data_IF_983926103673
#
_entry.id   IF_983926103673
#
_cell.length_a   1.000
_cell.length_b   1.000
_cell.length_c   1.000
_cell.angle_alpha   90.00
_cell.angle_beta   90.00
_cell.angle_gamma   90.00
#
_symmetry.space_group_name_H-M   'P 1'
#
loop_
_entity.id
_entity.type
_entity.pdbx_description
1 polymer ?
#
# COMPACT_ATOMS: atom_id res chain seq x y z
N UNK A 1 17.03 20.04 19.94
CA UNK A 1 15.46 20.94 19.41
C UNK A 1 14.54 20.61 19.56
N UNK A 2 13.41 22.14 20.23
CA UNK A 2 12.41 21.80 20.86
C UNK A 2 11.56 20.66 19.90
N UNK A 3 10.88 19.50 20.66
CA UNK A 3 10.13 18.60 20.01
C UNK A 3 8.74 19.42 19.28
N UNK A 4 8.67 18.95 18.62
CA UNK A 4 7.61 19.26 17.36
C UNK A 4 6.22 19.29 17.97
N UNK A 5 5.17 20.47 18.45
CA UNK A 5 4.00 20.29 18.62
C UNK A 5 2.98 18.64 17.94
N UNK A 6 2.53 18.64 18.44
CA UNK A 6 1.25 17.61 18.12
C UNK A 6 0.71 18.29 17.14
N UNK A 7 -0.07 19.68 17.24
CA UNK A 7 -0.36 20.39 16.37
C UNK A 7 0.30 20.72 14.70
N UNK A 8 1.53 21.12 15.02
CA UNK A 8 2.70 21.26 13.90
C UNK A 8 2.48 19.79 12.93
N UNK A 9 3.13 18.79 13.85
CA UNK A 9 2.92 17.06 13.36
C UNK A 9 1.65 16.90 12.36
N UNK A 10 0.74 17.48 12.84
CA UNK A 10 -1.02 17.16 12.29
C UNK A 10 -0.76 18.26 10.82
N UNK A 11 -0.72 19.67 11.00
CA UNK A 11 0.00 20.51 10.38
C UNK A 11 0.47 19.76 9.36
N UNK A 12 1.45 19.06 9.32
CA UNK A 12 1.93 18.29 8.26
C UNK A 12 1.39 17.42 7.50
N UNK A 13 0.75 16.55 8.50
CA UNK A 13 -0.21 15.57 7.79
C UNK A 13 -1.20 15.78 7.17
N UNK A 14 -1.82 17.09 7.26
CA UNK A 14 -3.00 17.57 6.33
C UNK A 14 -2.51 18.40 5.29
N UNK A 15 -0.96 19.12 5.15
CA UNK A 15 -0.69 19.21 4.20
C UNK A 15 0.07 18.36 2.86
N UNK A 16 -0.31 16.68 3.16
CA UNK A 16 -0.19 15.54 2.25
C UNK A 16 -1.33 16.02 1.29
N UNK A 17 -2.36 16.62 1.14
CA UNK A 17 -2.96 16.96 0.12
C UNK A 17 -2.60 17.48 -1.06
N UNK A 18 -1.46 18.67 -0.86
CA UNK A 18 -0.87 19.29 -1.83
C UNK A 18 0.15 18.05 -2.74
N UNK A 19 0.26 17.03 -2.30
CA UNK A 19 1.15 16.06 -3.07
C UNK A 19 0.68 15.36 -4.20
N UNK A 20 -1.07 16.12 -4.58
CA UNK A 20 -1.54 15.77 -5.57
C UNK A 20 -0.75 16.64 -6.68
N UNK A 21 -0.16 17.66 -6.51
CA UNK A 21 0.58 18.62 -7.89
C UNK A 21 1.77 18.43 -8.00
N UNK A 22 2.16 16.75 -7.67
CA UNK A 22 3.36 16.28 -7.89
C UNK A 22 2.91 15.37 -8.94
N UNK A 23 3.15 16.04 -10.01
CA UNK A 23 2.88 15.39 -11.66
C UNK A 23 3.66 14.07 -11.71
N UNK A 24 5.24 14.46 -11.41
CA UNK A 24 5.80 13.25 -11.66
C UNK A 24 5.89 11.98 -10.72
N UNK A 25 5.12 12.23 -9.54
CA UNK A 25 4.89 11.19 -8.48
C UNK A 25 3.37 10.70 -9.53
N UNK A 26 2.50 10.88 -9.44
CA UNK A 26 1.07 10.83 -10.08
C UNK A 26 1.72 9.83 -11.02
N UNK A 27 2.51 10.29 -12.26
CA UNK A 27 2.24 9.38 -13.40
C UNK A 27 3.19 8.48 -13.64
N UNK A 28 4.49 8.45 -12.87
CA UNK A 28 4.94 7.34 -11.95
C UNK A 28 4.00 5.87 -11.87
N UNK A 29 3.33 6.53 -10.64
CA UNK A 29 2.46 5.84 -10.20
C UNK A 29 1.10 5.26 -11.00
N UNK A 30 0.74 6.28 -11.74
CA UNK A 30 -0.68 5.35 -13.22
C UNK A 30 0.18 4.63 -13.75
N UNK A 31 1.24 4.94 -14.22
CA UNK A 31 1.91 3.97 -15.47
C UNK A 31 2.52 2.58 -14.62
N UNK A 32 2.51 2.67 -13.48
CA UNK A 32 3.55 1.63 -12.83
C UNK A 32 2.26 0.49 -12.79
N UNK A 33 1.06 1.06 -12.04
CA UNK A 33 -0.44 0.45 -11.75
C UNK A 33 -0.95 -0.15 -13.04
N UNK A 34 -0.62 0.93 -14.10
CA UNK A 34 -1.32 0.31 -15.75
C UNK A 34 -0.36 -0.74 -16.53
N UNK A 35 0.88 -0.62 -15.87
CA UNK A 35 1.48 -1.54 -16.67
C UNK A 35 1.69 -3.04 -15.68
N UNK A 36 1.43 -2.84 -14.55
CA UNK A 36 1.30 -4.16 -13.65
C UNK A 36 -0.16 -4.52 -13.27
N UNK A 37 -0.98 -3.88 -13.95
CA UNK A 37 -2.69 -4.24 -13.82
C UNK A 37 -2.60 -5.26 -15.34
N UNK A 38 -1.92 -4.34 -16.50
CA UNK A 38 -2.00 -5.16 -17.73
C UNK A 38 -1.46 -6.24 -17.76
N UNK A 39 -0.20 -6.41 -17.02
CA UNK A 39 0.90 -7.85 -17.18
C UNK A 39 0.09 -9.11 -15.96
N UNK A 40 -0.90 -8.54 -15.02
CA UNK A 40 -1.67 -8.95 -14.31
C UNK A 40 -3.23 -9.87 -15.39
N UNK A 41 -3.30 -9.13 -16.06
CA UNK A 41 -4.68 -9.54 -17.17
C UNK A 41 -4.08 -10.43 -18.19
N UNK A 42 -2.86 -10.42 -18.22
CA UNK A 42 -2.14 -11.10 -19.39
C UNK A 42 -1.88 -12.53 -18.65
N UNK A 43 -1.23 -12.21 -17.62
CA UNK A 43 -1.01 -13.77 -16.34
C UNK A 43 -2.02 -14.19 -15.95
N UNK A 44 -3.40 -13.81 -15.62
CA UNK A 44 -5.37 -14.57 -15.61
C UNK A 44 -5.15 -15.43 -16.80
N UNK A 45 -5.22 -14.67 -18.05
CA UNK A 45 -5.46 -15.46 -19.62
C UNK A 45 -4.63 -16.46 -19.70
N UNK A 46 -3.42 -16.74 -19.50
CA UNK A 46 -2.45 -17.46 -20.19
C UNK A 46 -2.70 -17.98 -18.99
N UNK A 47 -2.63 -18.12 -17.22
CA UNK A 47 -3.36 -19.48 -16.96
C UNK A 47 -4.53 -19.87 -16.60
N UNK A 48 -6.00 -19.41 -17.64
CA UNK A 48 -6.69 -20.12 -18.00
C UNK A 48 -6.85 -20.73 -19.29
N UNK A 49 -6.00 -20.51 -20.00
CA UNK A 49 -5.41 -20.95 -21.51
C UNK A 49 -4.89 -22.30 -21.88
N UNK A 50 -4.00 -22.53 -19.83
CA UNK A 50 -3.11 -23.81 -19.43
C UNK A 50 -2.21 -23.64 -20.17
N UNK A 51 -1.49 -22.17 -20.54
CA UNK A 51 -0.03 -21.85 -21.31
C UNK A 51 1.39 -21.62 -20.53
N UNK A 52 1.46 -23.02 -19.38
CA UNK A 52 2.54 -23.30 -18.77
C UNK A 52 3.47 -22.28 -17.78
N UNK A 53 4.68 -22.01 -18.33
CA UNK A 53 4.81 -21.07 -17.50
C UNK A 53 4.86 -19.49 -17.59
N UNK A 54 4.08 -19.22 -18.72
CA UNK A 54 3.89 -17.65 -19.22
C UNK A 54 2.93 -17.28 -18.15
N UNK A 55 2.23 -17.58 -17.39
CA UNK A 55 1.03 -17.21 -16.61
C UNK A 55 1.28 -16.76 -15.15
N UNK A 56 2.87 -17.37 -14.67
CA UNK A 56 3.34 -17.10 -13.46
C UNK A 56 4.50 -16.16 -14.31
N UNK A 57 5.13 -16.16 -15.13
CA UNK A 57 5.89 -15.53 -15.83
C UNK A 57 5.62 -13.93 -15.23
N UNK A 58 4.53 -14.05 -16.20
CA UNK A 58 3.81 -12.39 -16.16
C UNK A 58 3.38 -11.92 -15.19
N UNK A 59 2.32 -12.88 -14.24
CA UNK A 59 2.29 -12.31 -12.82
C UNK A 59 3.64 -11.57 -11.92
N UNK A 60 5.26 -12.81 -11.97
CA UNK A 60 6.02 -12.54 -11.81
C UNK A 60 6.98 -11.10 -11.79
N UNK A 61 6.51 -10.54 -13.50
CA UNK A 61 6.62 -9.27 -14.02
C UNK A 61 6.09 -8.45 -13.92
N UNK A 62 4.67 -8.47 -13.43
CA UNK A 62 3.45 -7.55 -12.83
C UNK A 62 3.73 -6.78 -11.34
N UNK A 63 4.42 -8.06 -10.16
CA UNK A 63 4.74 -7.78 -8.88
C UNK A 63 6.11 -6.88 -9.11
N UNK A 64 7.09 -7.27 -9.58
CA UNK A 64 8.27 -6.51 -10.28
C UNK A 64 8.27 -5.09 -10.38
N UNK A 65 7.06 -4.82 -11.26
CA UNK A 65 6.90 -3.36 -12.12
C UNK A 65 5.91 -2.72 -10.74
N UNK A 66 5.24 -3.67 -10.08
CA UNK A 66 4.50 -2.61 -8.95
C UNK A 66 5.48 -2.45 -7.79
N UNK A 67 6.07 -3.24 -7.61
CA UNK A 67 6.94 -3.03 -6.44
C UNK A 67 8.32 -2.14 -6.72
N UNK A 68 8.56 -1.84 -8.05
CA UNK A 68 9.92 -0.90 -7.77
C UNK A 68 9.29 0.03 -8.41
N UNK A 69 8.28 0.46 -9.29
CA UNK A 69 7.48 1.18 -9.81
C UNK A 69 6.97 2.03 -8.43
N UNK A 70 6.34 1.72 -7.84
CA UNK A 70 6.09 1.96 -6.28
C UNK A 70 7.22 2.38 -5.42
N UNK A 71 7.80 1.95 -5.33
CA UNK A 71 8.93 2.52 -4.61
C UNK A 71 10.02 4.03 -5.70
N UNK A 72 9.76 3.78 -6.52
CA UNK A 72 10.12 5.06 -7.33
C UNK A 72 9.31 6.11 -7.47
N UNK A 73 8.02 5.57 -7.46
CA UNK A 73 7.04 7.10 -6.94
C UNK A 73 7.17 7.60 -5.61
N UNK A 74 7.59 6.68 -4.69
CA UNK A 74 7.93 6.93 -3.10
C UNK A 74 9.41 7.48 -3.13
N UNK A 75 10.14 7.42 -3.74
CA UNK A 75 10.94 8.32 -3.62
C UNK A 75 11.54 9.85 -4.26
N UNK A 76 10.06 10.07 -5.20
CA UNK A 76 9.87 11.06 -5.98
C UNK A 76 8.79 12.09 -5.09
N UNK A 77 8.24 11.49 -4.06
CA UNK A 77 7.23 11.87 -2.79
C UNK A 77 8.32 12.64 -1.77
N UNK A 78 9.20 11.06 -1.37
CA UNK A 78 10.23 11.42 -0.71
C UNK A 78 10.97 13.19 -0.86
N UNK A 79 11.69 12.82 -2.39
CA UNK A 79 12.13 14.36 -2.41
C UNK A 79 11.63 15.16 -2.52
N UNK A 80 10.67 15.72 -2.53
CA UNK A 80 9.44 16.41 -2.36
C UNK A 80 9.70 16.97 -1.19
N UNK A 81 9.07 16.08 -0.20
CA UNK A 81 8.76 15.83 1.60
C UNK A 81 9.88 16.36 2.44
N UNK A 82 11.12 16.46 1.46
CA UNK A 82 12.43 16.97 2.27
C UNK A 82 12.16 19.00 1.58
N UNK A 83 11.51 19.10 0.55
CA UNK A 83 11.66 20.47 -0.18
C UNK A 83 12.94 20.70 -0.72
N UNK A 84 13.44 19.37 -1.40
CA UNK A 84 14.56 19.71 -2.32
C UNK A 84 14.04 19.43 -3.64
N UNK A 85 14.73 19.77 -4.66
CA UNK A 85 14.87 19.42 -6.17
C UNK A 85 13.80 17.78 -6.48
N UNK A 86 12.99 18.02 -7.07
CA UNK A 86 12.33 16.91 -7.61
C UNK A 86 13.39 15.91 -8.45
N UNK A 87 13.58 15.08 -8.21
CA UNK A 87 14.64 14.19 -9.13
C UNK A 87 13.69 14.17 -10.79
N UNK A 88 14.61 13.77 -11.94
CA UNK A 88 14.01 13.00 -12.97
C UNK A 88 13.31 11.67 -12.65
N UNK A 89 12.35 11.15 -13.58
CA UNK A 89 11.32 9.94 -13.40
C UNK A 89 12.58 8.97 -13.53
N UNK A 90 13.48 9.31 -14.66
CA UNK A 90 14.36 7.75 -15.03
C UNK A 90 15.31 7.85 -14.46
N UNK A 91 15.61 8.68 -13.03
CA UNK A 91 16.72 9.02 -11.96
C UNK A 91 16.16 7.76 -10.76
N UNK A 92 14.82 8.61 -10.40
CA UNK A 92 14.01 7.77 -9.63
C UNK A 92 14.10 5.92 -9.82
N UNK A 93 13.31 5.72 -11.28
CA UNK A 93 13.80 4.62 -11.38
C UNK A 93 15.19 3.74 -11.30
N UNK A 94 16.11 4.01 -11.32
CA UNK A 94 17.34 3.79 -11.19
C UNK A 94 17.68 3.61 -9.60
N UNK A 95 17.62 4.75 -8.80
CA UNK A 95 17.50 4.55 -7.61
C UNK A 95 16.66 3.52 -6.86
N UNK A 96 15.62 3.70 -7.48
CA UNK A 96 14.60 2.37 -6.91
C UNK A 96 15.63 0.86 -7.06
N UNK A 97 15.30 0.78 -8.55
CA UNK A 97 16.57 -0.50 -8.87
C UNK A 97 17.12 -1.00 -8.01
N UNK A 98 18.50 0.33 -7.22
CA UNK A 98 19.60 -0.01 -7.04
C UNK A 98 19.17 -0.28 -5.56
N UNK A 99 18.04 0.72 -4.74
CA UNK A 99 17.54 0.41 -3.18
C UNK A 99 16.73 -0.17 -2.83
N UNK A 100 15.69 -0.64 -3.83
CA UNK A 100 14.35 -1.33 -3.21
C UNK A 100 14.93 -2.05 -2.44
N UNK A 101 16.17 -3.28 -2.87
CA UNK A 101 15.89 -4.38 -2.28
C UNK A 101 15.95 -4.34 -0.61
N UNK A 102 16.57 -3.23 -0.39
CA UNK A 102 16.50 -3.06 1.23
C UNK A 102 15.37 -3.10 1.77
N UNK A 103 14.55 -2.64 1.36
CA UNK A 103 12.98 -2.87 1.71
C UNK A 103 12.73 -4.22 2.50
N UNK A 104 13.21 -5.61 1.08
CA UNK A 104 12.50 -6.13 1.47
C UNK A 104 13.58 -7.36 2.26
N UNK A 105 15.07 -6.45 2.75
CA UNK A 105 15.46 -7.40 3.61
C UNK A 105 15.46 -6.71 5.08
N UNK A 106 14.99 -5.23 4.98
CA UNK A 106 14.10 -4.81 6.11
C UNK A 106 12.84 -5.43 6.78
N UNK A 107 11.87 -5.99 5.98
CA UNK A 107 11.27 -6.35 6.13
C UNK A 107 11.25 -7.85 6.37
N UNK A 108 12.66 -8.72 5.73
CA UNK A 108 12.93 -10.10 6.27
C UNK A 108 13.20 -9.71 7.53
N UNK A 109 14.46 -8.85 8.08
CA UNK A 109 14.73 -8.98 9.51
C UNK A 109 13.59 -8.67 10.21
N UNK A 110 12.73 -7.73 10.24
CA UNK A 110 11.64 -7.58 10.93
C UNK A 110 10.52 -8.71 11.03
N UNK A 111 10.47 -9.19 10.34
CA UNK A 111 9.59 -10.85 10.16
C UNK A 111 10.26 -11.71 10.71
N UNK A 112 11.68 -11.91 11.12
CA UNK A 112 12.28 -13.21 11.60
C UNK A 112 12.73 -12.74 12.73
N UNK A 113 12.42 -11.69 13.55
CA UNK A 113 12.22 -10.87 15.05
C UNK A 113 10.67 -11.52 15.44
N UNK A 114 9.79 -11.42 14.65
CA UNK A 114 8.03 -11.70 14.92
C UNK A 114 8.13 -13.36 14.95
N UNK A 115 8.48 -13.32 14.00
CA UNK A 115 8.65 -15.15 13.99
C UNK A 115 9.72 -16.03 15.09
N UNK A 116 10.40 -15.10 15.78
CA UNK A 116 11.30 -15.76 16.89
C UNK A 116 10.25 -14.74 18.03
N UNK A 117 9.71 -14.09 17.87
CA UNK A 117 8.85 -13.63 19.33
C UNK A 117 7.52 -14.64 19.48
N UNK A 118 7.07 -14.57 18.07
CA UNK A 118 5.94 -16.15 17.65
C UNK A 118 6.25 -17.24 18.46
N UNK A 119 7.49 -17.88 18.13
CA UNK A 119 7.95 -18.62 18.81
C UNK A 119 8.20 -19.15 19.98
N UNK A 120 8.95 -18.24 20.65
CA UNK A 120 9.18 -17.77 21.90
C UNK A 120 7.54 -17.84 22.62
N UNK A 121 6.73 -17.55 22.23
CA UNK A 121 5.20 -17.23 23.09
C UNK A 121 5.02 -18.76 22.83
N UNK A 122 4.55 -19.39 21.48
CA UNK A 122 4.03 -20.76 21.30
C UNK A 122 4.97 -21.81 22.51
N UNK A 123 6.34 -21.89 22.37
CA UNK A 123 7.11 -22.45 23.45
C UNK A 123 6.40 -22.19 25.16
N UNK A 124 6.41 -20.96 24.89
CA UNK A 124 5.83 -21.01 26.40
C UNK A 124 4.11 -21.18 26.75
N UNK A 125 3.43 -21.29 26.04
CA UNK A 125 2.07 -21.79 25.79
C UNK A 125 1.79 -23.40 26.24
N UNK A 126 3.25 -24.21 25.47
CA UNK A 126 3.95 -25.66 25.46
C UNK A 126 3.99 -25.66 26.83
N UNK A 127 4.70 -25.39 27.31
CA UNK A 127 5.45 -25.72 28.81
C UNK A 127 3.81 -25.26 29.79
N UNK A 128 2.81 -24.42 29.52
CA UNK A 128 1.71 -24.67 30.42
C UNK A 128 0.65 -25.75 30.28
N UNK A 129 1.07 -27.02 29.31
CA UNK A 129 0.69 -28.08 29.12
C UNK A 129 0.40 -28.58 30.45
N UNK A 130 -0.64 -29.08 30.88
CA UNK A 130 -0.43 -30.33 32.02
C UNK A 130 0.36 -31.55 31.94
N UNK A 131 0.62 -32.17 30.67
CA UNK A 131 1.56 -33.07 30.78
C UNK A 131 2.70 -32.60 30.87
N UNK A 132 3.06 -31.50 30.48
CA UNK A 132 4.82 -30.98 30.60
C UNK A 132 4.72 -30.50 32.17
N UNK A 133 3.99 -29.72 32.88
CA UNK A 133 4.22 -28.70 33.75
C UNK A 133 3.55 -29.22 35.20
N UNK A 134 2.53 -30.52 35.04
CA UNK A 134 1.99 -30.82 36.14
C UNK A 134 0.36 -30.35 35.94
N UNK A 135 -0.68 -30.89 36.79
CA UNK A 135 -1.89 -30.50 37.05
C UNK A 135 -2.20 -29.28 37.70
N UNK A 136 -1.40 -28.55 38.57
CA UNK A 136 -1.46 -26.98 39.24
C UNK A 136 -0.33 -26.05 38.56
N UNK A 137 0.51 -26.63 38.11
CA UNK A 137 1.97 -25.42 37.53
C UNK A 137 0.95 -24.95 36.40
N UNK A 138 0.90 -26.14 35.02
CA UNK A 138 0.32 -25.53 34.08
C UNK A 138 -0.60 -24.65 33.92
N UNK A 139 -1.98 -25.10 34.73
CA UNK A 139 -2.98 -23.91 34.63
C UNK A 139 -2.76 -22.53 35.25
N UNK A 140 -1.92 -22.42 36.57
CA UNK A 140 -1.35 -21.08 37.07
C UNK A 140 -0.33 -20.58 35.86
N UNK A 141 0.67 -21.12 35.50
CA UNK A 141 1.46 -20.45 34.55
C UNK A 141 0.83 -19.94 33.00
N UNK A 142 -0.17 -20.74 32.75
CA UNK A 142 -1.39 -19.94 31.73
C UNK A 142 -2.30 -18.70 31.73
N UNK A 143 -2.65 -19.07 33.51
CA UNK A 143 -3.64 -17.84 33.83
C UNK A 143 -2.68 -16.37 33.91
N UNK A 144 -1.46 -16.55 34.28
CA UNK A 144 -0.78 -15.84 33.85
C UNK A 144 0.13 -14.89 32.86
N UNK A 145 0.14 -16.17 31.97
CA UNK A 145 0.64 -16.35 30.93
C UNK A 145 -0.45 -15.37 29.22
N UNK A 146 -1.70 -15.72 29.72
CA UNK A 146 -3.22 -15.07 28.80
C UNK A 146 -3.19 -13.53 29.05
N UNK A 147 -2.58 -12.87 30.07
CA UNK A 147 -3.09 -11.54 30.34
C UNK A 147 -1.75 -10.75 29.22
N UNK A 148 -0.75 -11.15 30.18
CA UNK A 148 0.52 -10.73 29.58
C UNK A 148 1.08 -10.93 27.91
N UNK A 149 0.55 -12.22 27.07
CA UNK A 149 0.41 -12.65 25.64
C UNK A 149 -0.62 -11.81 24.75
N UNK A 150 -1.79 -11.72 25.49
CA UNK A 150 -2.52 -10.38 24.74
C UNK A 150 -2.52 -9.48 24.78
N UNK A 151 -2.00 -8.91 25.58
CA UNK A 151 -1.17 -7.61 25.66
C UNK A 151 0.06 -7.42 24.78
N UNK A 152 0.99 -7.97 25.09
CA UNK A 152 2.06 -8.08 23.95
C UNK A 152 2.22 -8.25 22.51
N UNK A 153 1.24 -9.31 22.31
CA UNK A 153 0.57 -9.56 20.99
C UNK A 153 -0.17 -8.53 20.65
N UNK A 154 -1.10 -8.13 21.11
CA UNK A 154 -1.77 -6.32 20.93
C UNK A 154 -0.99 -5.18 20.36
N UNK A 155 -0.01 -4.71 21.53
CA UNK A 155 1.09 -4.51 20.92
C UNK A 155 2.23 -4.06 19.72
N UNK A 156 2.33 -5.66 19.95
CA UNK A 156 3.42 -6.22 18.59
C UNK A 156 2.70 -5.73 17.14
N UNK A 157 0.96 -6.35 17.40
CA UNK A 157 0.60 -5.93 16.27
C UNK A 157 0.22 -5.17 16.14
N UNK A 158 0.06 -3.66 16.62
CA UNK A 158 -0.05 -2.41 16.64
C UNK A 158 1.23 -1.81 16.00
N UNK A 159 2.61 -2.33 16.61
CA UNK A 159 3.44 -1.60 15.86
C UNK A 159 4.20 -1.98 14.82
N UNK A 160 3.60 -3.23 14.28
CA UNK A 160 3.52 -3.89 12.73
C UNK A 160 2.77 -2.92 11.60
N UNK A 161 1.68 -2.60 11.80
CA UNK A 161 0.73 -1.98 11.32
C UNK A 161 1.28 -0.34 11.47
N UNK A 162 1.46 0.27 12.23
CA UNK A 162 1.22 1.64 12.58
C UNK A 162 2.93 1.93 12.53
N UNK A 163 3.49 1.06 12.56
CA UNK A 163 5.01 1.57 12.59
C UNK A 163 5.55 1.00 11.34
N UNK A 164 5.43 -0.30 11.50
CA UNK A 164 6.45 -1.34 10.65
C UNK A 164 6.41 -0.88 8.92
N UNK A 165 5.34 -1.13 8.85
CA UNK A 165 4.69 -1.53 7.38
C UNK A 165 4.81 -0.18 6.90
N UNK A 166 4.01 0.77 7.38
CA UNK A 166 4.35 2.61 7.22
C UNK A 166 5.61 3.05 6.77
N UNK A 167 6.60 2.72 7.69
CA UNK A 167 7.60 3.84 7.72
C UNK A 167 9.20 2.83 7.22
N UNK A 168 9.32 1.45 6.78
CA UNK A 168 10.34 1.14 6.49
C UNK A 168 10.30 1.56 5.32
N UNK A 169 9.45 1.66 4.14
CA UNK A 169 9.47 2.44 3.07
C UNK A 169 9.93 3.93 3.24
N UNK A 170 9.52 4.20 3.41
CA UNK A 170 10.24 6.07 3.82
C UNK A 170 12.10 6.08 4.15
N UNK A 171 12.93 5.37 5.26
CA UNK A 171 13.54 4.94 5.67
C UNK A 171 14.55 4.67 4.14
N UNK A 172 13.86 4.12 3.35
CA UNK A 172 15.23 3.00 1.97
C UNK A 172 14.65 4.39 1.19
N UNK A 173 13.64 5.22 0.87
CA UNK A 173 13.69 6.44 -0.29
C UNK A 173 14.66 7.40 0.75
N UNK A 174 14.50 7.40 2.08
CA UNK A 174 15.55 8.67 2.45
C UNK A 174 17.56 8.24 2.44
N UNK A 175 17.36 6.90 1.91
CA UNK A 175 18.90 6.69 1.57
C UNK A 175 19.41 5.85 2.96
N UNK A 176 18.46 5.32 4.00
CA UNK A 176 19.11 4.76 5.29
C UNK A 176 19.26 3.01 4.69
N UNK A 177 20.50 3.02 5.13
CA UNK A 177 20.76 1.56 5.53
C UNK A 177 20.26 0.75 5.95
N UNK A 178 20.08 -0.84 5.63
CA UNK A 178 19.41 -1.86 6.15
C UNK A 178 19.26 -1.95 7.90
N UNK A 179 20.44 -1.91 8.03
CA UNK A 179 20.47 -2.37 9.49
C UNK A 179 19.71 -0.47 10.65
N UNK A 180 19.74 0.56 10.14
CA UNK A 180 20.26 2.08 10.71
C UNK A 180 18.09 2.02 10.60
N UNK A 181 17.82 1.43 9.20
CA UNK A 181 16.07 1.66 9.19
C UNK A 181 15.42 0.58 10.27
N UNK A 182 16.24 -0.48 10.66
CA UNK A 182 15.80 -1.50 11.53
C UNK A 182 15.90 -0.90 12.72
N UNK A 183 16.79 -0.13 13.23
CA UNK A 183 16.86 0.59 14.62
C UNK A 183 16.60 1.23 14.94
N UNK A 184 16.18 2.13 13.39
CA UNK A 184 15.08 3.24 13.92
C UNK A 184 13.56 2.58 14.08
N UNK A 185 13.75 1.83 13.72
CA UNK A 185 11.48 1.32 13.61
C UNK A 185 11.99 0.52 15.16
N UNK A 186 12.77 0.18 15.63
CA UNK A 186 12.51 -0.46 16.75
C UNK A 186 12.91 0.67 17.58
N UNK A 187 13.30 1.83 17.36
CA UNK A 187 13.25 2.75 18.50
C UNK A 187 12.52 3.35 18.80
N UNK A 188 11.43 3.51 18.00
CA UNK A 188 10.28 4.57 17.25
C UNK A 188 9.35 3.52 18.27
N UNK A 189 9.50 2.16 17.73
CA UNK A 189 8.34 1.23 18.84
C UNK A 189 8.41 1.16 20.17
N UNK A 190 9.51 1.30 20.55
CA UNK A 190 9.68 1.48 22.07
C UNK A 190 9.49 3.08 22.57
N UNK A 191 10.06 3.89 22.11
CA UNK A 191 9.56 5.17 22.82
C UNK A 191 8.59 6.37 21.96
N UNK A 192 8.16 5.93 21.44
CA UNK A 192 6.99 6.66 20.54
C UNK A 192 5.64 5.91 19.69
N UNK A 193 5.84 4.83 19.91
CA UNK A 193 4.21 3.95 19.49
C UNK A 193 3.22 5.04 19.27
N UNK A 194 2.34 5.40 20.39
CA UNK A 194 1.11 5.87 20.46
C UNK A 194 1.31 7.52 19.64
N UNK A 195 2.24 7.64 19.35
CA UNK A 195 2.47 9.31 18.58
C UNK A 195 2.44 8.79 17.06
N UNK A 196 3.04 8.01 16.76
CA UNK A 196 3.30 7.35 15.56
C UNK A 196 2.07 6.72 15.22
N UNK A 197 1.58 5.56 16.06
CA UNK A 197 0.16 5.10 15.70
C UNK A 197 -0.76 6.10 15.37
N UNK A 198 -0.97 7.11 16.37
CA UNK A 198 -1.94 8.35 16.32
C UNK A 198 -1.80 9.01 14.65
N UNK A 199 -0.56 9.72 14.25
CA UNK A 199 -0.53 10.56 13.23
C UNK A 199 -0.48 9.45 12.20
N UNK A 200 0.04 8.16 12.06
CA UNK A 200 -0.44 7.21 11.34
C UNK A 200 -2.26 7.31 10.98
N UNK A 201 -2.98 7.33 12.08
CA UNK A 201 -4.13 7.26 11.69
C UNK A 201 -4.37 8.23 11.16
N UNK A 202 -4.10 9.16 11.56
CA UNK A 202 -4.08 10.66 10.84
C UNK A 202 -4.42 10.40 9.25
N UNK A 203 -3.03 10.19 9.24
CA UNK A 203 -3.11 9.58 7.70
C UNK A 203 -3.58 8.26 6.60
N UNK A 204 -4.22 7.77 7.70
CA UNK A 204 -5.07 6.78 7.32
C UNK A 204 -6.46 7.59 6.52
N UNK A 205 -6.81 8.21 8.10
CA UNK A 205 -8.44 9.37 7.40
C UNK A 205 -8.35 10.15 6.79
N UNK A 206 -6.90 10.48 6.65
CA UNK A 206 -7.25 11.52 5.45
C UNK A 206 -7.10 10.85 4.15
N UNK A 207 -6.50 10.25 3.61
CA UNK A 207 -6.49 9.57 2.61
C UNK A 207 -7.82 8.64 2.35
N UNK A 208 -8.03 8.02 3.56
CA UNK A 208 -9.75 7.64 2.83
C UNK A 208 -11.06 8.19 2.52
N UNK A 209 -10.56 9.82 3.43
CA UNK A 209 -11.56 10.98 2.84
C UNK A 209 -11.33 11.19 1.49
N UNK A 210 -9.84 11.72 1.21
CA UNK A 210 -9.61 11.54 -0.35
C UNK A 210 -10.45 10.82 -1.07
N UNK A 211 -9.72 8.92 -0.63
CA UNK A 211 -10.47 8.05 -1.63
C UNK A 211 -11.82 8.13 -1.70
N UNK A 212 -12.68 8.27 -0.60
CA UNK A 212 -14.24 8.66 -0.79
C UNK A 212 -14.51 9.29 -1.67
N UNK A 213 -14.15 10.90 -1.48
CA UNK A 213 -14.21 11.59 -2.34
C UNK A 213 -13.95 11.53 -3.10
N UNK A 214 -12.94 11.11 -4.05
CA UNK A 214 -12.78 10.27 -5.88
C UNK A 214 -13.26 9.67 -5.87
N UNK A 215 -13.81 8.47 -4.86
CA UNK A 215 -14.63 7.47 -5.60
C UNK A 215 -16.30 7.82 -6.13
N UNK A 216 -16.57 8.95 -5.17
CA UNK A 216 -17.74 9.59 -5.15
C UNK A 216 -18.14 10.24 -6.39
N UNK A 217 -16.83 11.02 -6.45
CA UNK A 217 -17.15 11.78 -7.95
C UNK A 217 -17.21 10.91 -9.23
N UNK A 218 -16.36 9.78 -9.08
CA UNK A 218 -16.04 8.44 -10.24
C UNK A 218 -17.46 7.91 -10.59
N UNK A 219 -17.86 7.28 -9.16
CA UNK A 219 -19.18 6.82 -9.42
C UNK A 219 -20.64 7.77 -10.17
N UNK A 220 -20.55 8.91 -9.45
CA UNK A 220 -21.40 9.64 -10.09
C UNK A 220 -21.55 10.81 -11.55
N UNK A 221 -20.05 10.46 -11.60
CA UNK A 221 -19.93 11.01 -13.08
C UNK A 221 -19.99 9.86 -13.92
N UNK A 222 -19.44 8.79 -13.64
CA UNK A 222 -19.60 7.31 -14.62
C UNK A 222 -21.22 7.16 -14.65
N UNK A 223 -22.37 7.29 -13.63
CA UNK A 223 -23.09 6.73 -14.23
C UNK A 223 -23.55 7.79 -15.08
N UNK A 224 -23.66 9.15 -15.00
CA UNK A 224 -23.96 10.12 -15.80
C UNK A 224 -24.10 9.93 -17.06
N UNK A 225 -22.87 9.78 -17.21
CA UNK A 225 -21.82 9.58 -18.78
C UNK A 225 -22.14 8.31 -19.04
N UNK A 226 -22.70 6.88 -18.44
CA UNK A 226 -23.32 5.72 -18.93
C UNK A 226 -24.62 6.33 -19.32
N UNK A 227 -25.59 7.21 -18.71
CA UNK A 227 -26.53 7.25 -19.15
C UNK A 227 -26.86 8.26 -20.81
N UNK A 228 -26.29 8.90 -20.83
CA UNK A 228 -25.97 9.97 -21.89
C UNK A 228 -25.08 8.97 -23.35
N UNK A 229 -24.27 8.64 -22.84
CA UNK A 229 -23.75 7.47 -23.44
C UNK A 229 -25.21 6.42 -24.48
N UNK A 230 -26.07 5.72 -23.75
CA UNK A 230 -27.12 4.90 -23.72
C UNK A 230 -27.79 6.05 -24.80
N UNK A 231 -28.54 7.19 -24.31
CA UNK A 231 -29.36 7.91 -24.96
C UNK A 231 -28.79 8.37 -25.83
N UNK A 232 -27.82 9.33 -26.79
CA UNK A 232 -27.20 9.74 -27.38
C UNK A 232 -26.31 8.86 -28.52
N UNK A 233 -25.74 8.38 -27.79
CA UNK A 233 -24.73 7.30 -28.31
C UNK A 233 -25.72 6.11 -29.60
N UNK A 234 -27.04 5.83 -28.68
CA UNK A 234 -27.41 4.47 -29.00
C UNK A 234 -26.81 3.06 -28.54
N UNK A 235 -25.63 3.27 -27.76
CA UNK A 235 -25.19 1.89 -28.27
C UNK A 235 -25.78 1.58 -26.62
N UNK A 236 -26.54 0.15 -26.69
CA UNK A 236 -26.42 -0.84 -25.60
C UNK A 236 -25.24 -1.22 -24.73
N UNK A 237 -24.85 -0.13 -23.92
CA UNK A 237 -23.27 -0.80 -23.24
C UNK A 237 -23.82 -0.87 -21.99
N UNK A 238 -24.02 -2.00 -21.38
CA UNK A 238 -24.48 -2.37 -20.34
C UNK A 238 -23.85 -1.51 -18.99
N UNK A 239 -24.83 -0.87 -18.33
CA UNK A 239 -24.52 -0.17 -16.99
C UNK A 239 -23.17 -1.12 -16.36
N UNK A 240 -23.54 -2.00 -15.97
CA UNK A 240 -22.52 -2.95 -15.69
C UNK A 240 -21.00 -2.87 -16.25
N UNK A 241 -20.81 -3.15 -17.59
CA UNK A 241 -19.37 -3.34 -18.10
C UNK A 241 -19.12 -1.89 -17.98
N UNK A 242 -19.51 -0.89 -17.76
CA UNK A 242 -19.24 0.22 -17.97
C UNK A 242 -18.55 0.59 -16.25
N UNK A 243 -19.16 -0.04 -15.22
CA UNK A 243 -18.48 -0.25 -14.11
C UNK A 243 -17.79 -0.92 -13.75
N UNK A 244 -18.19 -2.20 -14.78
CA UNK A 244 -16.54 -3.24 -14.06
C UNK A 244 -15.54 -2.25 -14.80
N UNK A 245 -15.39 -2.19 -15.79
CA UNK A 245 -14.21 -1.26 -16.10
C UNK A 245 -13.72 -0.61 -15.33
N UNK A 246 -14.54 0.16 -15.25
CA UNK A 246 -14.59 1.08 -13.49
C UNK A 246 -13.88 0.57 -12.16
N UNK A 247 -14.61 -0.52 -11.86
CA UNK A 247 -13.69 -1.20 -10.83
C UNK A 247 -12.48 -2.66 -10.74
N UNK A 248 -11.84 -2.57 -12.29
CA UNK A 248 -10.89 -3.36 -12.70
C UNK A 248 -11.29 -4.69 -12.45
N UNK A 249 -13.12 -5.21 -12.20
CA UNK A 249 -13.40 -6.10 -13.07
C UNK A 249 -13.46 -6.63 -13.94
N UNK A 250 -13.44 -5.41 -15.46
CA UNK A 250 -14.26 -5.30 -16.38
C UNK A 250 -13.36 -6.63 -16.96
N UNK A 251 -12.14 -7.45 -17.07
CA UNK A 251 -11.36 -8.04 -17.74
C UNK A 251 -12.32 -9.45 -16.96
N UNK A 252 -12.49 -9.64 -15.82
CA UNK A 252 -13.56 -10.98 -15.32
C UNK A 252 -14.39 -11.33 -16.09
N UNK A 253 -15.46 -9.78 -15.61
CA UNK A 253 -16.89 -10.09 -16.22
C UNK A 253 -16.55 -10.40 -18.13
N UNK A 254 -15.90 -9.91 -18.27
CA UNK A 254 -16.11 -10.05 -19.91
C UNK A 254 -15.38 -11.82 -20.66
N UNK A 255 -14.63 -12.55 -19.35
CA UNK A 255 -14.24 -13.78 -19.71
C UNK A 255 -15.39 -14.75 -19.12
N UNK A 256 -16.17 -14.38 -18.14
CA UNK A 256 -17.54 -14.74 -17.41
C UNK A 256 -18.47 -14.71 -18.04
N UNK A 257 -19.08 -13.98 -18.96
CA UNK A 257 -20.10 -13.94 -19.75
C UNK A 257 -20.64 -14.28 -21.16
N UNK A 258 -18.79 -15.07 -21.47
CA UNK A 258 -18.91 -15.26 -22.69
C UNK A 258 -19.23 -14.64 -24.06
N UNK A 259 -19.69 -12.86 -23.13
CA UNK A 259 -19.68 -12.22 -25.07
C UNK A 259 -18.44 -11.63 -25.05
N UNK A 260 -18.00 -11.44 -26.82
CA UNK A 260 -17.05 -11.49 -27.26
C UNK A 260 -16.68 -9.74 -27.04
N UNK A 261 -15.48 -9.81 -26.48
CA UNK A 261 -14.99 -8.49 -26.36
C UNK A 261 -14.66 -7.58 -27.98
N UNK A 262 -15.74 -6.71 -27.62
CA UNK A 262 -15.99 -6.08 -29.10
C UNK A 262 -16.98 -6.29 -29.97
N UNK A 263 -18.34 -6.63 -28.95
CA UNK A 263 -19.08 -6.50 -29.95
C UNK A 263 -19.70 -4.79 -30.81
N UNK A 264 -18.90 -3.79 -30.13
CA UNK A 264 -18.49 -2.55 -30.33
C UNK A 264 -17.32 -2.05 -29.71
N UNK A 265 -16.83 -1.15 -31.06
CA UNK A 265 -15.43 -0.26 -31.07
C UNK A 265 -15.75 0.61 -30.25
N UNK A 266 -17.10 1.23 -29.67
CA UNK A 266 -17.44 1.98 -28.85
C UNK A 266 -17.15 0.94 -27.22
N UNK A 267 -17.17 0.13 -26.97
CA UNK A 267 -17.32 -0.93 -25.47
C UNK A 267 -16.28 -1.20 -25.50
N UNK A 268 -15.66 -1.64 -26.41
CA UNK A 268 -13.54 -1.62 -26.23
C UNK A 268 -12.82 0.08 -25.52
N UNK A 269 -13.51 0.82 -26.21
CA UNK A 269 -13.10 2.63 -25.80
C UNK A 269 -13.65 2.76 -25.18
N UNK A 270 -15.09 2.58 -24.16
CA UNK A 270 -15.39 2.90 -22.75
C UNK A 270 -14.85 1.60 -22.02
N UNK A 271 -14.32 0.69 -22.32
CA UNK A 271 -13.33 -0.43 -20.99
C UNK A 271 -11.85 0.44 -20.62
N UNK A 272 -11.56 1.19 -21.84
CA UNK A 272 -10.10 1.45 -21.57
C UNK A 272 -9.82 2.73 -21.33
N UNK A 273 -11.40 3.88 -21.43
CA UNK A 273 -11.20 5.12 -20.87
C UNK A 273 -11.51 4.68 -19.08
N UNK A 274 -12.73 3.60 -18.49
CA UNK A 274 -13.43 3.49 -17.27
C UNK A 274 -11.96 2.76 -16.38
N UNK A 275 -10.90 2.03 -17.19
CA UNK A 275 -9.66 2.02 -16.40
C UNK A 275 -8.58 2.61 -16.36
N UNK A 276 -8.71 4.17 -17.26
CA UNK A 276 -7.91 4.91 -17.28
C UNK A 276 -8.24 5.56 -15.71
N UNK A 277 -9.88 6.26 -15.58
CA UNK A 277 -10.65 6.75 -14.62
C UNK A 277 -10.11 6.32 -13.05
N UNK A 278 -10.36 4.70 -13.49
CA UNK A 278 -10.46 3.86 -12.11
C UNK A 278 -8.80 3.82 -11.87
N UNK A 279 -7.64 4.04 -12.54
CA UNK A 279 -6.40 4.24 -12.13
C UNK A 279 -6.06 5.54 -11.71
N UNK A 280 -6.72 6.71 -12.20
CA UNK A 280 -6.64 7.92 -11.72
C UNK A 280 -7.29 7.76 -9.76
N UNK A 281 -8.80 7.58 -10.31
CA UNK A 281 -9.03 7.13 -8.44
C UNK A 281 -8.13 6.42 -7.39
N UNK A 282 -7.34 5.72 -8.13
CA UNK A 282 -6.53 5.00 -7.18
C UNK A 282 -5.29 5.14 -6.62
N UNK A 283 -4.68 6.11 -7.79
CA UNK A 283 -3.50 6.76 -7.66
C UNK A 283 -3.46 7.72 -6.77
N UNK A 284 -4.34 8.87 -6.88
CA UNK A 284 -4.81 10.20 -6.11
C UNK A 284 -4.83 9.86 -4.43
N UNK A 285 -5.58 8.94 -4.03
CA UNK A 285 -5.16 8.58 -2.27
C UNK A 285 -3.83 8.19 -2.33
N UNK A 286 -3.52 7.20 -3.28
CA UNK A 286 -2.02 6.67 -3.27
C UNK A 286 -0.89 7.76 -2.53
N UNK A 287 -1.31 8.76 -3.51
CA UNK A 287 0.10 10.07 -3.64
C UNK A 287 -0.17 10.26 -2.09
N UNK A 288 -1.34 10.86 -1.21
CA UNK A 288 -1.72 11.72 -0.32
C UNK A 288 -0.54 10.58 0.32
N UNK A 289 -0.94 8.95 0.58
CA UNK A 289 -0.73 8.46 1.50
C UNK A 289 1.11 8.19 1.92
N UNK A 290 1.36 8.49 0.46
CA UNK A 290 2.64 8.31 0.40
C UNK A 290 3.36 9.30 1.24
N UNK A 291 2.81 10.54 0.74
CA UNK A 291 3.42 11.81 1.34
C UNK A 291 3.06 12.48 2.59
N UNK A 292 1.76 11.33 3.37
CA UNK A 292 1.65 11.60 4.51
C UNK A 292 2.74 10.47 5.55
N UNK A 293 3.00 9.38 5.04
CA UNK A 293 4.24 8.54 5.73
C UNK A 293 5.35 9.11 5.94
N UNK A 294 5.60 9.88 4.25
CA UNK A 294 7.22 10.51 4.18
C UNK A 294 6.81 11.58 5.71
N UNK A 295 6.14 12.66 5.54
CA UNK A 295 5.91 13.65 6.41
C UNK A 295 5.80 13.03 8.02
N UNK A 296 5.09 12.13 8.38
CA UNK A 296 5.36 11.48 9.62
C UNK A 296 7.00 10.70 10.03
N UNK A 297 7.36 10.10 8.95
CA UNK A 297 8.72 10.08 8.94
C UNK A 297 10.08 10.81 9.27
N UNK A 298 9.99 12.08 8.18
CA UNK A 298 10.71 12.77 8.67
C UNK A 298 10.67 13.98 10.40
N UNK A 299 9.16 13.95 10.51
CA UNK A 299 9.02 14.54 11.88
C UNK A 299 9.37 13.71 12.88
N UNK A 300 9.62 12.45 12.70
CA UNK A 300 10.27 11.44 13.65
C UNK A 300 11.91 11.37 13.55
N UNK A 301 12.22 11.43 12.81
CA UNK A 301 13.63 11.66 12.28
C UNK A 301 14.37 13.29 13.29
N UNK A 302 13.46 13.70 13.13
CA UNK A 302 13.49 15.51 12.99
C UNK A 302 14.09 15.69 14.66
N UNK A 303 13.21 14.66 15.39
CA UNK A 303 13.07 14.68 17.07
C UNK A 303 13.96 13.37 17.23
N UNK A 304 14.65 12.71 17.04
CA UNK A 304 15.41 11.81 17.12
C UNK A 304 16.74 12.43 18.13
N UNK A 305 17.47 11.93 19.04
CA UNK A 305 18.23 12.55 19.55
C UNK A 305 20.03 12.05 19.07
#
# INVERSE_FOLDING_TARGET
MPSRSPLEALSLVLGSIDAVRNLRALYMLLLSFALAGLLTAMAETSLAQGAGAWGPLQAGAALFVAFYGGNAAGILVMDEARGGPVRAVGDAVRASLATAHRLLLTFAIVLAAYALAAAALWALLWLCRSTVSGPLVGPLLFGLLVPVGVVGVGVALLALLAVVVPLAAPGVWAGAPVLANVRLLAALVRQRLLRVALLMAAVSLLTAGVAALVTFVVMSGGRVIAQLGVSVVGVEVPAQQLMAGLFGYGLRSLGATGAPLGSSAHAAAALVGGGVVFALALVLPGVVYLRGICSVYLAMCDDAP
#
